data_IF_656098759394
#
_entry.id   IF_656098759394
#
_cell.length_a   1.000
_cell.length_b   1.000
_cell.length_c   1.000
_cell.angle_alpha   90.00
_cell.angle_beta   90.00
_cell.angle_gamma   90.00
#
_symmetry.space_group_name_H-M   'P 1'
#
loop_
_entity.id
_entity.type
_entity.pdbx_description
1 polymer ?
#
# COMPACT_ATOMS: atom_id res chain seq x y z
N UNK A 1 10.73 -27.39 -19.03
CA UNK A 1 10.63 -27.22 -17.76
C UNK A 1 9.38 -27.19 -17.28
N UNK A 2 8.64 -26.94 -16.36
CA UNK A 2 7.55 -28.02 -15.84
C UNK A 2 6.79 -26.96 -15.43
N UNK A 3 5.80 -25.86 -16.17
CA UNK A 3 4.44 -25.01 -15.67
C UNK A 3 3.97 -25.21 -14.51
N UNK A 4 3.89 -26.33 -13.60
CA UNK A 4 3.36 -26.86 -12.73
C UNK A 4 3.91 -26.13 -11.70
N UNK A 5 4.77 -26.03 -11.48
CA UNK A 5 5.88 -25.66 -10.02
C UNK A 5 5.76 -24.11 -10.04
N UNK A 6 5.81 -23.63 -11.00
CA UNK A 6 5.74 -22.32 -11.60
C UNK A 6 4.57 -21.88 -10.59
N UNK A 7 3.07 -22.61 -11.46
CA UNK A 7 1.99 -22.05 -10.40
C UNK A 7 2.09 -22.58 -9.31
N UNK A 8 2.32 -23.21 -8.82
CA UNK A 8 2.13 -23.54 -7.30
C UNK A 8 3.11 -22.61 -6.53
N UNK A 9 4.38 -22.02 -6.86
CA UNK A 9 5.14 -21.05 -6.16
C UNK A 9 4.44 -19.73 -6.26
N UNK A 10 3.86 -19.39 -7.48
CA UNK A 10 3.22 -18.13 -7.63
C UNK A 10 1.90 -17.87 -6.84
N UNK A 11 1.33 -19.08 -6.82
CA UNK A 11 0.57 -19.31 -5.68
C UNK A 11 0.72 -18.75 -4.17
N UNK A 12 1.66 -19.69 -4.04
CA UNK A 12 2.52 -19.67 -2.57
C UNK A 12 2.84 -18.20 -2.12
N UNK A 13 3.56 -17.45 -3.06
CA UNK A 13 3.88 -16.16 -2.80
C UNK A 13 2.75 -15.38 -3.10
N UNK A 14 1.71 -14.94 -3.41
CA UNK A 14 0.78 -14.41 -3.24
C UNK A 14 -0.10 -14.71 -1.76
N UNK A 15 -0.42 -15.89 -1.33
CA UNK A 15 -0.48 -16.32 0.10
C UNK A 15 0.61 -15.30 0.57
N UNK A 16 1.26 -15.35 0.83
CA UNK A 16 2.55 -15.01 1.69
C UNK A 16 2.76 -13.49 1.83
N UNK A 17 2.53 -12.57 0.98
CA UNK A 17 1.81 -11.25 0.25
C UNK A 17 0.88 -11.07 0.62
N UNK A 18 -0.36 -11.73 1.09
CA UNK A 18 -1.56 -11.03 1.07
C UNK A 18 -1.09 -11.63 3.17
N UNK A 19 -0.63 -11.66 3.41
CA UNK A 19 -0.39 -11.63 5.39
C UNK A 19 0.69 -10.33 5.42
N UNK A 20 1.44 -9.69 4.06
CA UNK A 20 2.20 -8.85 4.31
C UNK A 20 1.50 -7.33 5.38
N UNK A 21 1.73 -7.22 6.67
CA UNK A 21 0.87 -5.63 7.12
C UNK A 21 1.07 -4.56 6.11
N UNK A 22 -0.12 -3.92 6.04
CA UNK A 22 -0.02 -2.53 5.37
C UNK A 22 -0.39 -1.35 6.17
N UNK A 23 -0.96 -1.19 7.26
CA UNK A 23 -1.90 -0.57 7.77
C UNK A 23 -1.00 -0.98 9.70
N UNK A 24 -0.06 -0.38 10.07
CA UNK A 24 0.76 -1.03 11.07
C UNK A 24 -0.10 -0.63 12.77
N UNK A 25 -0.75 0.75 12.11
CA UNK A 25 -1.95 1.21 13.40
C UNK A 25 -3.38 0.49 13.81
N UNK A 26 -3.57 0.28 12.35
CA UNK A 26 -4.91 -0.62 12.44
C UNK A 26 -4.77 -1.54 12.32
N UNK A 27 -3.59 -2.45 12.21
CA UNK A 27 -2.87 -3.93 11.91
C UNK A 27 -3.72 -4.58 10.75
N UNK A 28 -3.62 -3.73 9.89
CA UNK A 28 -4.78 -3.84 8.37
C UNK A 28 -3.65 -4.71 7.63
N UNK A 29 -3.95 -5.54 6.80
CA UNK A 29 -3.11 -6.65 6.04
C UNK A 29 -3.50 -6.57 4.72
N UNK A 30 -2.59 -6.69 3.74
CA UNK A 30 -2.17 -6.67 2.39
C UNK A 30 -3.85 -7.32 1.48
N UNK A 31 -3.74 -8.64 2.00
CA UNK A 31 -4.77 -9.13 1.15
C UNK A 31 -6.33 -8.46 1.30
N UNK A 32 -6.73 -7.84 3.13
CA UNK A 32 -7.85 -6.77 3.25
C UNK A 32 -8.10 -5.81 2.02
N UNK A 33 -6.44 -5.40 1.42
CA UNK A 33 -6.75 -3.89 1.04
C UNK A 33 -7.33 -4.22 -0.28
N UNK A 34 -6.59 -5.58 -0.96
CA UNK A 34 -6.52 -5.93 -2.15
C UNK A 34 -8.44 -6.62 -2.64
N UNK A 35 -9.10 -7.29 -1.61
CA UNK A 35 -10.00 -7.80 -1.19
C UNK A 35 -10.91 -6.31 -1.81
N UNK A 36 -10.75 -5.03 -0.64
CA UNK A 36 -11.34 -4.00 -1.15
C UNK A 36 -11.51 -3.89 -2.28
N UNK A 37 -10.11 -3.87 -3.07
CA UNK A 37 -10.30 -3.08 -4.23
C UNK A 37 -10.71 -4.13 -5.44
N UNK A 38 -10.91 -5.14 -5.55
CA UNK A 38 -11.29 -6.05 -6.23
C UNK A 38 -12.76 -6.01 -5.99
N UNK A 39 -13.59 -5.96 -4.66
CA UNK A 39 -14.46 -5.34 -4.65
C UNK A 39 -15.61 -4.39 -4.84
N UNK A 40 -14.56 -3.41 -5.75
CA UNK A 40 -14.89 -2.29 -6.46
C UNK A 40 -14.00 -1.13 -5.57
N UNK A 41 -13.60 -1.30 -4.85
CA UNK A 41 -12.96 -0.08 -4.59
C UNK A 41 -11.69 0.86 -5.21
N UNK A 42 -12.02 2.56 -5.79
CA UNK A 42 -11.67 2.71 -6.58
C UNK A 42 -10.73 3.83 -6.05
N UNK A 43 -10.88 4.28 -5.17
CA UNK A 43 -10.20 5.39 -4.16
C UNK A 43 -9.87 4.96 -2.88
N UNK A 44 -8.68 5.84 -2.44
CA UNK A 44 -8.22 5.89 -0.87
C UNK A 44 -9.57 5.68 -0.07
N UNK A 45 -10.21 6.54 -0.14
CA UNK A 45 -11.90 6.89 1.31
C UNK A 45 -12.20 5.53 1.00
N UNK A 46 -12.92 5.03 0.07
CA UNK A 46 -13.35 3.96 0.02
C UNK A 46 -12.62 2.62 0.34
N UNK A 47 -11.89 2.59 0.30
CA UNK A 47 -10.66 1.51 0.84
C UNK A 47 -10.52 1.80 2.33
N UNK A 48 -10.50 2.91 2.64
CA UNK A 48 -9.98 3.72 4.31
C UNK A 48 -11.77 3.20 4.73
N UNK A 49 -12.63 3.59 4.39
CA UNK A 49 -14.17 3.06 4.62
C UNK A 49 -14.55 1.66 5.13
N UNK A 50 -13.41 1.04 4.01
CA UNK A 50 -14.18 -0.65 3.71
C UNK A 50 -13.68 -1.61 5.23
N UNK A 51 -12.05 -1.31 5.33
CA UNK A 51 -10.79 -1.80 5.49
C UNK A 51 -10.73 -1.08 6.94
N UNK A 52 -10.90 -0.05 6.84
CA UNK A 52 -10.44 0.81 8.24
C UNK A 52 -8.91 1.74 8.09
N UNK A 53 -8.65 0.97 6.93
CA UNK A 53 -6.79 1.80 6.80
C UNK A 53 -6.89 3.13 6.58
N UNK A 54 -5.96 3.79 7.18
CA UNK A 54 -5.95 5.39 7.49
C UNK A 54 -6.15 6.01 8.57
N UNK A 55 -7.47 5.45 8.99
CA UNK A 55 -8.16 6.29 10.13
C UNK A 55 -7.28 6.15 11.43
N UNK A 56 -6.59 5.51 12.08
CA UNK A 56 -5.83 5.50 12.98
C UNK A 56 -5.15 6.82 13.36
N UNK A 57 -4.24 6.38 14.38
CA UNK A 57 -3.14 8.13 15.17
C UNK A 57 -2.28 8.42 14.06
N UNK A 58 -1.82 7.88 12.86
CA UNK A 58 -0.82 8.39 12.13
C UNK A 58 -1.54 9.10 10.67
N UNK A 59 -2.79 8.95 10.78
CA UNK A 59 -3.90 9.43 9.95
C UNK A 59 -3.21 9.39 8.21
N UNK A 60 -2.96 8.21 7.97
CA UNK A 60 -2.85 7.29 6.93
C UNK A 60 -1.06 7.70 6.60
N UNK A 61 -0.79 8.91 6.83
CA UNK A 61 0.97 9.14 6.39
C UNK A 61 1.44 7.51 6.00
N UNK A 62 1.63 6.55 7.00
CA UNK A 62 2.59 5.45 6.33
C UNK A 62 1.88 4.81 5.23
N UNK A 63 0.21 4.10 5.87
CA UNK A 63 0.08 3.49 4.58
C UNK A 63 -0.38 4.36 3.70
N UNK A 64 -0.85 5.33 3.43
CA UNK A 64 -1.68 6.03 2.17
C UNK A 64 -0.61 5.96 1.38
N UNK A 65 0.68 6.56 0.59
CA UNK A 65 0.90 6.10 -0.22
C UNK A 65 1.06 4.84 -0.62
N UNK A 66 1.37 3.85 0.62
CA UNK A 66 1.16 2.60 -0.02
C UNK A 66 0.35 2.02 -1.09
N UNK A 67 -1.33 2.30 0.17
CA UNK A 67 -2.28 1.78 -0.37
C UNK A 67 -3.29 2.60 -2.00
N UNK A 68 -2.76 3.68 -2.22
CA UNK A 68 -2.98 4.63 -3.50
C UNK A 68 -2.01 4.39 -4.09
N UNK A 69 -0.51 3.98 -3.86
CA UNK A 69 0.27 2.79 -4.79
C UNK A 69 -1.05 1.35 -5.66
N UNK A 70 -1.60 0.76 -4.65
CA UNK A 70 -1.88 -0.58 -5.34
C UNK A 70 -3.01 0.02 -5.79
N UNK A 71 -3.45 1.09 -5.84
CA UNK A 71 -5.09 1.79 -6.68
C UNK A 71 -4.49 2.53 -7.92
N UNK A 72 -3.15 2.35 -8.13
CA UNK A 72 -2.31 2.56 -9.70
C UNK A 72 -2.00 4.13 -9.47
N UNK A 73 -2.01 4.97 -8.20
CA UNK A 73 -1.15 6.38 -8.11
C UNK A 73 0.32 6.34 -8.36
N UNK A 74 0.43 7.71 -8.59
CA UNK A 74 2.14 7.81 -8.69
C UNK A 74 2.68 7.75 -7.68
N UNK A 75 3.60 6.77 -6.91
CA UNK A 75 4.33 7.07 -5.49
C UNK A 75 5.61 7.32 -6.32
N UNK A 76 6.13 7.52 -5.34
CA UNK A 76 7.86 8.16 -5.66
C UNK A 76 8.52 7.57 -3.72
N UNK A 77 9.99 6.88 -4.57
CA UNK A 77 10.48 6.15 -3.42
C UNK A 77 11.20 7.60 -2.70
N UNK A 78 11.45 7.93 -1.80
CA UNK A 78 12.00 9.08 -1.32
C UNK A 78 13.62 8.58 -1.12
N UNK A 79 14.60 9.23 -2.14
CA UNK A 79 16.56 8.86 -2.78
C UNK A 79 17.15 8.79 -1.29
N UNK A 80 16.44 9.42 -0.07
CA UNK A 80 17.30 9.57 1.49
C UNK A 80 17.27 8.11 2.09
N UNK A 81 15.93 8.18 2.39
CA UNK A 81 15.32 7.29 3.71
C UNK A 81 14.43 6.10 2.99
N UNK A 82 14.43 5.90 1.77
CA UNK A 82 13.59 4.47 1.17
C UNK A 82 12.22 4.50 1.12
N UNK A 83 11.32 6.09 1.79
CA UNK A 83 10.04 6.15 2.16
C UNK A 83 9.06 6.10 0.67
N UNK A 84 7.96 5.83 0.81
CA UNK A 84 6.83 6.14 -0.27
C UNK A 84 6.29 7.35 -0.63
N UNK A 85 6.17 7.96 -1.00
CA UNK A 85 5.87 9.34 -1.18
C UNK A 85 4.34 9.61 -2.06
N UNK A 86 3.29 10.11 -2.06
CA UNK A 86 2.51 10.13 -3.17
C UNK A 86 2.96 11.73 -4.31
N UNK A 87 3.34 11.50 -5.15
CA UNK A 87 3.60 12.34 -6.13
C UNK A 87 2.56 13.86 -6.52
N UNK A 88 1.43 13.64 -5.82
CA UNK A 88 0.19 14.64 -5.55
C UNK A 88 0.31 15.88 -5.23
N UNK A 89 1.35 15.97 -4.20
CA UNK A 89 1.28 17.31 -3.28
C UNK A 89 2.71 18.06 -3.71
N UNK A 90 3.11 19.14 -4.40
CA UNK A 90 3.98 19.76 -4.43
C UNK A 90 3.60 21.33 -2.89
N UNK A 91 5.04 20.85 -2.62
CA UNK A 91 6.44 19.82 -2.73
C UNK A 91 6.37 18.89 -2.00
N UNK A 92 7.35 17.75 -2.99
CA UNK A 92 7.28 16.86 -2.58
C UNK A 92 7.92 16.04 -1.34
N UNK A 93 7.99 17.14 -0.14
CA UNK A 93 8.82 16.91 0.71
C UNK A 93 8.74 15.56 1.47
N UNK A 94 9.29 14.60 1.90
CA UNK A 94 9.52 13.50 2.46
C UNK A 94 8.85 13.81 3.81
N UNK A 95 7.61 12.56 4.38
CA UNK A 95 6.98 13.36 5.42
C UNK A 95 7.86 12.30 5.97
N UNK A 96 8.84 11.35 6.15
CA UNK A 96 9.75 10.99 7.26
C UNK A 96 10.74 11.78 7.35
N UNK A 97 11.73 12.30 6.22
CA UNK A 97 12.74 12.78 6.65
C UNK A 97 12.98 14.27 6.23
N UNK A 98 11.41 14.72 5.67
CA UNK A 98 11.65 16.22 5.35
C UNK A 98 12.25 16.78 3.65
N UNK A 99 13.11 15.77 3.06
CA UNK A 99 14.23 15.61 2.29
C UNK A 99 13.29 16.41 1.36
N UNK A 100 13.31 17.15 0.28
CA UNK A 100 12.82 17.20 -1.15
C UNK A 100 12.81 16.53 -2.22
N UNK A 101 12.11 15.71 -2.39
CA UNK A 101 12.23 14.87 -3.94
C UNK A 101 12.39 15.56 -5.31
#
# INVERSE_FOLDING_TARGET
MDDSDDLRKARERAIIDSYRPICLCNKIRKGVIVRAIQSGAKTFEMVSRRTGAGTGPCGAQRCGPMIRGMLGEEVETCRECGWSILKGSSPLTCPRCGAEQ
#
